data_IF_879548469243
#
_entry.id   IF_879548469243
#
_cell.length_a   1.000
_cell.length_b   1.000
_cell.length_c   1.000
_cell.angle_alpha   90.00
_cell.angle_beta   90.00
_cell.angle_gamma   90.00
#
_symmetry.space_group_name_H-M   'P 1'
#
loop_
_entity.id
_entity.type
_entity.pdbx_description
1 polymer ?
#
# COMPACT_ATOMS: atom_id res chain seq x y z
N UNK A 1 17.88 -3.48 -3.13
CA UNK A 1 16.91 -3.10 -3.73
C UNK A 1 16.74 -2.91 -5.33
N UNK A 2 15.70 -3.44 -5.31
CA UNK A 2 15.24 -3.20 -7.27
C UNK A 2 14.01 -2.24 -7.54
N UNK A 3 14.20 -1.76 -8.97
CA UNK A 3 13.23 -0.59 -9.17
C UNK A 3 12.43 -1.22 -10.61
N UNK A 4 11.45 -0.76 -10.97
CA UNK A 4 10.33 -1.34 -11.63
C UNK A 4 10.68 -0.51 -13.06
N UNK A 5 10.34 -0.26 -14.09
CA UNK A 5 10.68 0.03 -15.58
C UNK A 5 10.19 1.99 -15.36
N UNK A 6 9.72 2.31 -14.42
CA UNK A 6 9.50 3.80 -14.10
C UNK A 6 10.55 4.23 -12.95
N UNK A 7 11.31 2.92 -12.58
CA UNK A 7 12.66 3.35 -11.56
C UNK A 7 12.32 3.54 -10.10
N UNK A 8 10.63 3.24 -10.01
CA UNK A 8 9.94 3.04 -8.59
C UNK A 8 10.81 1.77 -8.02
N UNK A 9 11.06 1.63 -6.46
CA UNK A 9 10.58 0.51 -5.98
C UNK A 9 10.05 -0.21 -6.01
N UNK A 10 10.66 -1.47 -6.65
CA UNK A 10 10.01 -2.79 -6.80
C UNK A 10 9.91 -4.21 -5.87
N UNK A 11 11.20 -4.18 -5.64
CA UNK A 11 11.50 -5.13 -4.41
C UNK A 11 12.76 -4.84 -3.64
N UNK A 12 12.32 -4.68 -1.53
CA UNK A 12 13.59 -4.47 -0.97
C UNK A 12 13.70 -5.86 -0.18
N UNK A 13 14.68 -6.34 -0.04
CA UNK A 13 14.63 -7.29 0.97
C UNK A 13 15.97 -6.90 1.87
N UNK A 14 16.07 -7.82 2.62
CA UNK A 14 17.67 -7.19 3.73
C UNK A 14 18.14 -8.94 3.59
N UNK A 15 19.38 -8.61 4.13
CA UNK A 15 20.34 -9.91 3.98
C UNK A 15 19.98 -10.93 5.24
N UNK A 16 19.15 -10.49 6.28
CA UNK A 16 18.88 -11.34 7.10
C UNK A 16 17.51 -12.06 7.13
N UNK A 17 16.71 -11.70 5.45
CA UNK A 17 15.51 -12.36 5.67
C UNK A 17 14.34 -11.90 6.61
N UNK A 18 14.60 -10.81 7.53
CA UNK A 18 14.03 -10.44 8.00
C UNK A 18 12.69 -9.25 7.07
N UNK A 19 13.00 -8.87 6.22
CA UNK A 19 12.44 -8.25 5.23
C UNK A 19 12.42 -8.72 4.19
N UNK A 20 11.08 -9.05 3.00
CA UNK A 20 11.19 -9.15 1.95
C UNK A 20 9.61 -8.80 1.20
N UNK A 21 9.74 -7.11 0.72
CA UNK A 21 8.60 -6.63 0.21
C UNK A 21 8.37 -6.39 -1.13
N UNK A 22 7.44 -6.47 -1.91
CA UNK A 22 7.40 -6.09 -2.94
C UNK A 22 5.46 -5.55 -3.44
N UNK A 23 5.88 -3.84 -4.04
CA UNK A 23 5.32 -2.79 -4.45
C UNK A 23 4.84 -2.68 -5.56
N UNK A 24 3.63 -2.46 -5.59
CA UNK A 24 3.10 -2.58 -7.16
C UNK A 24 2.40 -1.28 -7.04
N UNK A 25 2.42 -0.62 -8.69
CA UNK A 25 2.07 0.87 -8.91
C UNK A 25 1.01 0.82 -9.61
N UNK A 26 0.09 1.74 -9.41
CA UNK A 26 -0.81 1.92 -10.35
C UNK A 26 0.07 2.98 -11.61
N UNK A 27 -0.93 3.43 -12.96
CA UNK A 27 -0.46 4.51 -13.75
C UNK A 27 0.14 5.59 -13.42
N UNK A 28 -0.46 6.28 -11.77
CA UNK A 28 -0.10 7.40 -11.35
C UNK A 28 0.91 7.48 -10.34
N UNK A 29 1.62 6.18 -9.72
CA UNK A 29 2.49 6.12 -9.22
C UNK A 29 1.81 5.74 -7.95
N UNK A 30 0.99 5.42 -7.07
CA UNK A 30 0.32 4.99 -5.84
C UNK A 30 0.41 3.44 -5.83
N UNK A 31 0.78 3.07 -4.73
CA UNK A 31 0.78 1.73 -4.06
C UNK A 31 -0.32 0.92 -4.22
N UNK A 32 0.00 0.05 -5.32
CA UNK A 32 -1.87 -0.69 -5.40
C UNK A 32 -1.96 -2.00 -4.71
N UNK A 33 -0.69 -2.58 -4.30
CA UNK A 33 -0.43 -3.59 -3.86
C UNK A 33 1.03 -3.66 -3.12
N UNK A 34 0.96 -3.73 -1.99
CA UNK A 34 2.34 -4.54 -1.41
C UNK A 34 2.53 -5.45 -0.90
N UNK A 35 3.47 -6.80 -1.08
CA UNK A 35 3.37 -8.11 -0.78
C UNK A 35 4.23 -8.74 0.16
N UNK A 36 3.99 -9.10 1.76
CA UNK A 36 5.12 -9.57 2.17
C UNK A 36 5.87 -10.81 1.67
N UNK A 37 6.89 -11.27 1.14
CA UNK A 37 7.57 -12.68 1.46
C UNK A 37 7.92 -13.34 2.22
N UNK A 38 7.96 -12.38 3.39
CA UNK A 38 8.56 -13.45 4.80
C UNK A 38 7.47 -13.93 5.33
N UNK A 39 6.37 -13.67 5.80
CA UNK A 39 5.34 -13.80 6.37
C UNK A 39 4.02 -13.70 6.18
N UNK A 40 3.98 -12.68 5.05
CA UNK A 40 2.56 -12.13 4.86
C UNK A 40 2.06 -11.27 5.63
N UNK A 41 2.39 -11.09 6.54
CA UNK A 41 1.42 -10.34 7.39
C UNK A 41 1.50 -8.98 7.15
N UNK A 42 2.63 -8.34 6.55
CA UNK A 42 2.60 -6.94 5.30
C UNK A 42 1.78 -6.95 4.46
N UNK A 43 1.22 -8.19 3.99
CA UNK A 43 0.75 -7.63 2.56
C UNK A 43 -0.43 -6.99 2.90
N UNK A 44 -0.64 -6.37 1.74
CA UNK A 44 -1.87 -4.76 1.68
C UNK A 44 -1.96 -4.70 0.25
N UNK A 45 -3.41 -4.96 0.02
CA UNK A 45 -3.98 -4.08 -1.12
C UNK A 45 -4.51 -2.49 -0.52
N UNK A 46 -4.27 -1.50 -1.80
CA UNK A 46 -4.56 0.10 -1.12
C UNK A 46 -5.35 0.26 -2.90
N UNK A 47 -6.39 1.31 -2.33
CA UNK A 47 -7.37 1.74 -3.54
C UNK A 47 -7.22 3.36 -2.95
N UNK A 48 -6.93 4.28 -4.65
CA UNK A 48 -7.53 5.86 -3.75
C UNK A 48 -8.00 6.27 -4.86
N UNK A 49 -8.59 7.52 -4.49
CA UNK A 49 -9.67 8.38 -5.24
C UNK A 49 -8.49 9.02 -6.93
N UNK A 50 -9.20 9.97 -7.12
CA UNK A 50 -8.85 10.62 -8.34
C UNK A 50 -7.58 11.72 -7.94
N UNK A 51 -7.64 12.13 -6.46
CA UNK A 51 -6.58 13.19 -6.10
C UNK A 51 -5.64 12.07 -5.04
N UNK A 52 -5.25 11.00 -5.23
CA UNK A 52 -4.23 9.96 -4.96
C UNK A 52 -4.52 9.93 -3.84
N UNK A 53 -5.84 10.17 -3.02
CA UNK A 53 -5.59 9.85 -1.68
C UNK A 53 -6.61 8.47 -0.97
N UNK A 54 -5.59 7.77 -0.28
CA UNK A 54 -6.29 6.67 0.17
C UNK A 54 -7.27 6.72 0.49
N UNK A 55 -8.15 5.79 -0.38
CA UNK A 55 -9.36 5.68 0.22
C UNK A 55 -9.76 3.89 0.97
N UNK A 56 -9.21 2.89 0.70
CA UNK A 56 -9.22 1.60 1.01
C UNK A 56 -8.08 1.03 0.84
N UNK A 57 -7.99 0.16 2.31
CA UNK A 57 -7.06 -1.03 2.08
C UNK A 57 -7.51 -2.19 2.81
N UNK A 58 -6.79 -3.02 2.74
CA UNK A 58 -7.01 -4.38 2.37
C UNK A 58 -5.79 -5.21 3.49
N UNK A 59 -6.21 -5.89 4.21
CA UNK A 59 -5.09 -6.96 5.11
C UNK A 59 -5.37 -7.96 6.18
N UNK A 60 -4.99 -9.39 6.01
CA UNK A 60 -4.94 -10.25 6.80
C UNK A 60 -4.83 -9.36 8.18
N UNK A 61 -4.04 -8.33 8.61
CA UNK A 61 -3.95 -8.21 10.12
C UNK A 61 -4.91 -7.24 10.75
N UNK A 62 -5.95 -6.62 9.65
CA UNK A 62 -7.43 -5.69 10.18
C UNK A 62 -8.19 -5.68 9.31
N UNK A 63 -8.53 -6.67 8.35
CA UNK A 63 -9.52 -6.75 7.49
C UNK A 63 -9.29 -5.92 6.67
N UNK A 64 -10.57 -5.02 6.25
CA UNK A 64 -10.43 -3.42 5.41
C UNK A 64 -10.22 -2.71 6.46
N UNK A 65 -10.30 -1.40 5.90
CA UNK A 65 -10.33 -0.10 6.31
C UNK A 65 -10.51 0.87 5.38
N UNK A 66 -11.19 1.77 5.55
CA UNK A 66 -11.63 2.89 4.82
C UNK A 66 -11.66 4.39 5.09
N UNK A 67 -11.28 5.38 4.62
CA UNK A 67 -11.10 6.38 4.83
C UNK A 67 -11.92 7.69 3.71
N UNK A 68 -12.08 8.40 4.44
CA UNK A 68 -13.20 9.73 4.03
C UNK A 68 -12.26 10.84 4.17
N UNK A 69 -12.62 11.71 3.20
CA UNK A 69 -11.66 13.16 3.39
C UNK A 69 -12.35 13.89 2.49
N UNK A 70 -12.69 15.45 3.39
CA UNK A 70 -12.80 16.56 3.17
C UNK A 70 -12.53 17.05 1.61
N UNK A 71 -12.83 18.14 0.72
CA UNK A 71 -12.30 19.15 0.06
C UNK A 71 -11.13 19.74 0.21
N UNK A 72 -10.42 19.88 1.38
CA UNK A 72 -9.29 20.26 1.72
C UNK A 72 -8.11 19.23 2.30
N UNK A 73 -8.81 18.06 1.57
CA UNK A 73 -7.46 17.22 2.22
C UNK A 73 -7.47 16.41 3.49
N UNK A 74 -8.62 16.73 4.46
CA UNK A 74 -8.21 16.30 5.48
C UNK A 74 -9.14 15.48 6.02
N UNK A 75 -8.47 14.40 6.77
CA UNK A 75 -9.36 13.03 7.00
C UNK A 75 -10.37 13.37 7.80
N UNK A 76 -11.56 12.90 7.24
CA UNK A 76 -12.75 13.22 8.15
C UNK A 76 -13.70 11.52 8.88
N UNK A 77 -13.18 10.43 7.97
CA UNK A 77 -13.63 9.44 9.03
C UNK A 77 -12.64 8.40 8.67
N UNK A 78 -12.26 7.37 9.31
CA UNK A 78 -11.88 6.30 9.52
C UNK A 78 -12.27 5.08 9.72
N UNK A 79 -12.57 4.02 9.38
CA UNK A 79 -13.53 2.87 9.73
C UNK A 79 -12.55 1.12 9.62
N UNK A 80 -12.37 0.51 10.39
CA UNK A 80 -11.43 -0.03 10.30
C UNK A 80 -12.41 -1.48 10.80
N UNK A 81 -12.23 -2.62 10.03
CA UNK A 81 -13.55 -4.09 10.41
C UNK A 81 -13.62 -4.82 8.72
#
# INVERSE_FOLDING_TARGET
MTQNARQLPARSSDSNNAMDLDCRYDKVGNVNVSVDFVDGRQTRSMRYDKLNRLTQTTSIMFGSASYGYDKLNNLLSMQVG
#
